data_IF_158629388144
#
_entry.id   IF_158629388144
#
_cell.length_a   1.000
_cell.length_b   1.000
_cell.length_c   1.000
_cell.angle_alpha   90.00
_cell.angle_beta   90.00
_cell.angle_gamma   90.00
#
_symmetry.space_group_name_H-M   'P 1'
#
loop_
_entity.id
_entity.type
_entity.pdbx_description
1 polymer ?
#
# COMPACT_ATOMS: atom_id res chain seq x y z
N UNK A 1 -8.27 16.26 14.50
CA UNK A 1 -7.36 15.88 13.82
C UNK A 1 -6.67 16.10 12.41
N UNK A 2 -5.34 16.93 12.33
CA UNK A 2 -5.12 16.63 10.91
C UNK A 2 -4.06 15.56 10.22
N UNK A 3 -5.52 15.10 9.64
CA UNK A 3 -4.59 13.81 8.83
C UNK A 3 -3.48 13.77 8.13
N UNK A 4 -2.52 13.43 7.90
CA UNK A 4 -1.17 13.32 7.36
C UNK A 4 -0.91 12.39 5.82
N UNK A 5 -0.37 13.13 5.13
CA UNK A 5 0.00 12.44 3.99
C UNK A 5 0.19 10.40 4.28
N UNK A 6 0.00 9.85 3.81
CA UNK A 6 -0.27 8.25 4.07
C UNK A 6 -0.71 8.20 5.18
N UNK A 7 -1.34 8.78 5.61
CA UNK A 7 -2.18 8.23 7.26
C UNK A 7 -3.15 7.21 6.78
N UNK A 8 -3.04 6.15 7.17
CA UNK A 8 -4.23 5.30 7.06
C UNK A 8 -5.51 5.51 7.45
N UNK A 9 -6.62 5.73 6.83
CA UNK A 9 -7.85 6.35 7.58
C UNK A 9 -9.13 4.70 7.97
N UNK A 10 -8.91 4.05 7.12
CA UNK A 10 -10.08 2.76 6.98
C UNK A 10 -8.76 1.54 6.58
N UNK A 11 -9.13 0.49 6.73
CA UNK A 11 -9.20 -1.02 6.61
C UNK A 11 -9.87 -1.97 6.37
N UNK A 12 -10.17 -2.78 4.99
CA UNK A 12 -11.23 -3.59 5.00
C UNK A 12 -9.82 -4.70 4.61
N UNK A 13 -10.62 -5.83 5.07
CA UNK A 13 -9.80 -7.35 4.80
C UNK A 13 -10.00 -7.90 3.23
N UNK A 14 -8.93 -8.31 2.54
CA UNK A 14 -9.03 -8.88 1.23
C UNK A 14 -9.05 -9.97 1.64
N UNK A 15 -10.01 -10.74 0.36
CA UNK A 15 -10.32 -11.92 -0.12
C UNK A 15 -8.96 -13.02 0.21
N UNK A 16 -8.73 -14.20 0.30
CA UNK A 16 -7.94 -15.21 0.06
C UNK A 16 -7.32 -15.11 -1.26
N UNK A 17 -6.10 -14.88 -1.11
CA UNK A 17 -5.32 -15.40 -2.64
C UNK A 17 -5.17 -14.11 -3.75
N UNK A 18 -4.58 -12.97 -2.86
CA UNK A 18 -4.39 -11.74 -3.33
C UNK A 18 -2.71 -11.66 -3.54
N UNK A 19 -1.91 -11.15 -4.41
CA UNK A 19 -0.55 -11.23 -3.97
C UNK A 19 -0.17 -9.87 -4.41
N UNK A 20 0.84 -9.22 -3.99
CA UNK A 20 1.88 -8.10 -4.47
C UNK A 20 3.04 -8.11 -4.68
N UNK A 21 3.40 -8.30 -6.27
CA UNK A 21 5.04 -8.52 -6.12
C UNK A 21 5.68 -6.80 -6.15
N UNK A 22 6.95 -7.15 -5.28
CA UNK A 22 7.22 -5.73 -5.00
C UNK A 22 8.77 -5.98 -6.02
N UNK A 23 9.20 -4.83 -7.18
CA UNK A 23 9.71 -4.68 -7.83
C UNK A 23 10.57 -3.50 -7.03
N UNK A 24 11.73 -3.43 -6.91
CA UNK A 24 12.49 -2.87 -6.40
C UNK A 24 14.05 -2.94 -7.01
N UNK A 25 14.44 -1.51 -7.29
CA UNK A 25 15.74 -1.14 -8.04
C UNK A 25 16.99 -2.01 -7.88
N UNK A 26 17.65 -2.97 -8.23
CA UNK A 26 18.76 -3.65 -7.83
C UNK A 26 18.75 -4.43 -6.66
N UNK A 27 17.16 -4.91 -6.26
CA UNK A 27 17.44 -5.97 -5.90
C UNK A 27 15.90 -7.09 -6.31
N UNK A 28 16.22 -8.10 -5.95
CA UNK A 28 14.82 -9.15 -6.62
C UNK A 28 14.01 -8.96 -6.17
N UNK A 29 12.87 -9.42 -6.83
CA UNK A 29 11.55 -9.38 -6.41
C UNK A 29 10.71 -9.69 -5.93
N UNK A 30 10.05 -9.19 -5.10
CA UNK A 30 9.29 -10.25 -3.70
C UNK A 30 7.70 -10.10 -3.72
N UNK A 31 7.34 -11.70 -3.75
CA UNK A 31 5.86 -11.65 -3.63
C UNK A 31 5.43 -11.49 -2.18
N UNK A 32 4.25 -10.80 -1.86
CA UNK A 32 4.30 -10.43 -0.83
C UNK A 32 2.23 -10.45 -0.49
N UNK A 33 1.68 -10.92 0.36
CA UNK A 33 0.66 -11.25 0.78
C UNK A 33 -0.45 -10.41 0.80
N UNK A 34 -1.54 -10.12 -0.18
CA UNK A 34 -2.27 -8.91 0.16
C UNK A 34 -3.50 -9.18 1.10
N UNK A 35 -3.40 -8.66 2.90
CA UNK A 35 -4.27 -8.65 3.82
C UNK A 35 -5.71 -8.06 3.77
N UNK A 36 -5.50 -6.52 3.05
CA UNK A 36 -6.52 -5.87 3.06
C UNK A 36 -6.25 -4.55 2.38
N UNK A 37 -7.07 -3.83 2.08
CA UNK A 37 -7.18 -2.55 1.29
C UNK A 37 -7.18 -1.79 2.73
N UNK A 38 -6.57 -0.82 2.03
CA UNK A 38 -6.05 0.31 2.92
C UNK A 38 -6.45 1.74 2.16
N UNK A 39 -7.62 2.62 2.87
CA UNK A 39 -8.34 4.18 2.48
C UNK A 39 -6.82 4.88 2.92
N UNK A 40 -5.94 5.39 2.15
CA UNK A 40 -4.65 5.89 2.68
C UNK A 40 -4.93 7.61 2.08
N UNK A 41 -4.34 8.85 3.04
CA UNK A 41 -4.33 9.85 2.57
C UNK A 41 -3.50 10.56 1.19
N UNK A 42 -3.68 10.25 0.49
CA UNK A 42 -2.97 10.57 -0.61
C UNK A 42 -2.65 11.84 -1.00
N UNK A 43 -3.04 13.08 -0.96
CA UNK A 43 -2.69 14.52 -0.50
C UNK A 43 -3.65 15.52 0.43
N UNK A 44 -2.91 16.49 0.66
CA UNK A 44 -4.08 17.59 1.69
C UNK A 44 -3.33 19.03 0.87
N UNK A 45 -5.01 19.16 0.10
CA UNK A 45 -4.86 20.80 -0.70
C UNK A 45 -4.68 21.66 0.13
N UNK A 46 -4.66 22.85 -0.24
CA UNK A 46 -4.01 24.15 0.82
C UNK A 46 -6.02 24.52 1.14
N UNK A 47 -6.51 24.20 0.82
CA UNK A 47 -8.16 24.25 1.40
C UNK A 47 -8.25 23.49 2.13
N UNK A 48 -7.63 22.47 2.82
CA UNK A 48 -7.78 21.76 3.51
C UNK A 48 -8.71 20.22 3.15
N UNK A 49 -8.58 20.07 2.27
CA UNK A 49 -9.59 19.10 1.45
C UNK A 49 -8.68 17.86 1.60
N UNK A 50 -8.94 16.72 1.77
CA UNK A 50 -7.89 15.26 1.97
C UNK A 50 -8.92 14.84 0.66
N UNK A 51 -7.24 13.96 -0.04
CA UNK A 51 -7.69 13.46 -1.17
C UNK A 51 -7.21 11.98 -0.67
N UNK A 52 -7.92 10.90 -1.07
CA UNK A 52 -7.61 9.55 -0.40
C UNK A 52 -7.58 8.35 -1.88
N UNK A 53 -6.38 7.35 -1.39
CA UNK A 53 -6.55 6.38 -2.45
C UNK A 53 -7.05 5.33 -1.70
N UNK A 54 -7.55 3.91 -2.81
CA UNK A 54 -7.33 2.98 -2.01
C UNK A 54 -6.11 1.82 -2.46
N UNK A 55 -5.30 1.59 -1.72
CA UNK A 55 -4.04 0.72 -1.76
C UNK A 55 -4.06 -0.59 -0.99
N UNK A 56 -3.35 -1.84 -1.58
CA UNK A 56 -3.10 -2.82 -0.98
C UNK A 56 -2.90 -2.90 0.00
N UNK A 57 -2.97 -3.10 1.57
CA UNK A 57 -1.74 -3.63 2.25
C UNK A 57 -1.77 -5.28 2.36
N UNK A 58 -0.25 -5.40 2.36
CA UNK A 58 0.69 -6.49 2.66
C UNK A 58 1.35 -6.77 3.06
N UNK A 59 2.25 -7.67 3.30
CA UNK A 59 2.75 -8.16 4.62
C UNK A 59 4.53 -7.90 3.85
N UNK A 60 5.25 -7.63 4.58
CA UNK A 60 6.90 -7.36 4.07
C UNK A 60 7.64 -7.74 5.31
N UNK A 61 8.54 -8.11 5.46
CA UNK A 61 9.89 -8.66 6.48
C UNK A 61 9.12 -8.78 7.89
N UNK A 62 7.57 -9.27 8.26
CA UNK A 62 7.09 -9.51 9.35
C UNK A 62 5.78 -8.08 9.77
N UNK A 63 6.20 -7.65 8.43
CA UNK A 63 5.06 -5.58 9.01
C UNK A 63 4.39 -5.54 7.69
N UNK A 64 3.19 -5.01 8.47
CA UNK A 64 2.48 -4.57 7.16
C UNK A 64 2.39 -3.12 6.64
N UNK A 65 2.86 -2.95 5.22
CA UNK A 65 3.01 -1.71 4.48
C UNK A 65 1.43 -1.34 3.49
N UNK A 66 1.33 -0.35 3.49
CA UNK A 66 1.02 0.10 2.13
C UNK A 66 1.86 0.99 0.98
N UNK A 67 1.50 0.17 -0.22
CA UNK A 67 2.46 1.05 -0.98
C UNK A 67 3.21 2.42 -0.85
N UNK A 68 2.32 3.44 -0.03
CA UNK A 68 2.65 4.47 -0.10
C UNK A 68 3.74 4.58 1.09
N UNK A 69 3.20 3.80 2.39
CA UNK A 69 4.41 3.73 3.32
C UNK A 69 5.60 3.25 3.10
N UNK A 70 5.39 1.90 1.66
CA UNK A 70 6.99 1.36 1.92
C UNK A 70 8.05 2.18 0.93
N UNK A 71 6.94 2.90 -0.25
CA UNK A 71 7.70 3.83 -0.82
C UNK A 71 8.79 4.48 -0.53
N UNK A 72 7.70 5.33 1.26
CA UNK A 72 8.39 6.73 1.56
C UNK A 72 10.12 5.63 2.36
N UNK A 73 9.94 4.29 2.76
CA UNK A 73 10.96 3.56 3.16
C UNK A 73 11.82 2.87 2.97
N UNK A 74 12.13 2.97 1.00
CA UNK A 74 12.89 2.82 0.15
C UNK A 74 12.92 3.29 -0.89
N UNK A 75 12.67 4.61 -0.80
CA UNK A 75 12.83 5.72 -2.34
C UNK A 75 12.13 5.25 -2.89
N UNK A 76 11.84 4.57 -3.83
CA UNK A 76 11.00 4.06 -5.05
C UNK A 76 10.74 2.63 -5.02
N UNK A 77 9.39 2.93 -5.48
CA UNK A 77 8.76 1.42 -5.61
C UNK A 77 7.98 1.45 -7.12
N UNK A 78 8.11 0.22 -7.41
CA UNK A 78 7.03 -0.71 -8.33
C UNK A 78 6.60 -1.74 -7.81
N UNK A 79 5.17 -2.16 -8.56
CA UNK A 79 4.58 -3.20 -8.04
C UNK A 79 3.73 -3.81 -9.15
N UNK A 80 3.38 -5.04 -8.40
CA UNK A 80 2.23 -5.27 -9.69
C UNK A 80 1.04 -5.90 -8.94
N UNK A 81 -0.09 -5.56 -8.90
CA UNK A 81 -1.52 -6.43 -7.65
C UNK A 81 -1.64 -7.36 -8.18
N UNK A 82 -1.80 -8.56 -8.16
CA UNK A 82 -1.95 -9.97 -8.93
C UNK A 82 -3.31 -10.54 -8.19
N UNK A 83 -4.22 -10.84 -8.78
CA UNK A 83 -5.65 -11.24 -8.41
C UNK A 83 -5.81 -12.82 -8.08
N UNK A 84 -6.27 -13.68 -7.44
CA UNK A 84 -6.64 -14.74 -6.86
C UNK A 84 -7.03 -15.55 -8.73
N UNK A 85 -6.30 -17.39 -8.58
CA UNK A 85 -6.62 -17.72 -9.46
C UNK A 85 -8.13 -18.45 -8.96
N UNK A 86 -9.39 -18.06 -10.57
CA UNK A 86 -11.02 -18.80 -10.13
C UNK A 86 -10.73 -20.13 -10.10
#
# INVERSE_FOLDING_TARGET
MRYTRRSVVSLTPAEPGWDLELIRPGAESAICPVIGWAVVVADTTADGTVETAIEPAFVYDGAVFTPAEFVHSVGKLEYILMAPED
#
